data_IF_186843513367
#
_entry.id   IF_186843513367
#
_cell.length_a   1.000
_cell.length_b   1.000
_cell.length_c   1.000
_cell.angle_alpha   90.00
_cell.angle_beta   90.00
_cell.angle_gamma   90.00
#
_symmetry.space_group_name_H-M   'P 1'
#
loop_
_entity.id
_entity.type
_entity.pdbx_description
1 polymer ?
#
# COMPACT_ATOMS: atom_id res chain seq x y z
N UNK A 1 2.40 5.39 -5.73
CA UNK A 1 1.58 5.00 -4.17
C UNK A 1 2.94 3.91 -4.06
N UNK A 2 2.90 3.22 -3.01
CA UNK A 2 4.13 2.48 -2.29
C UNK A 2 3.58 2.00 -0.65
N UNK A 3 3.93 1.00 -1.27
CA UNK A 3 3.00 -0.27 0.12
C UNK A 3 4.08 -0.46 0.55
N UNK A 4 4.45 -0.45 2.08
CA UNK A 4 5.33 -1.46 3.00
C UNK A 4 5.34 -2.72 3.79
N UNK A 5 6.32 -3.44 3.35
CA UNK A 5 6.42 -4.93 4.11
C UNK A 5 7.09 -5.24 4.82
N UNK A 6 7.29 -5.89 5.52
CA UNK A 6 8.26 -6.94 6.87
C UNK A 6 8.83 -8.13 5.99
N UNK A 7 10.18 -8.44 6.10
CA UNK A 7 10.70 -10.08 5.92
C UNK A 7 9.89 -10.92 5.74
N UNK A 8 9.23 -10.63 7.16
CA UNK A 8 8.24 -12.21 7.57
C UNK A 8 7.44 -11.85 6.69
N UNK A 9 6.66 -10.50 6.62
CA UNK A 9 5.52 -11.00 5.62
C UNK A 9 5.85 -11.17 3.98
N UNK A 10 7.06 -10.63 3.91
CA UNK A 10 7.02 -11.39 2.00
C UNK A 10 7.07 -12.82 2.16
N UNK A 11 8.41 -13.26 3.35
CA UNK A 11 7.85 -14.89 3.50
C UNK A 11 6.34 -15.93 3.42
N UNK A 12 5.79 -15.25 4.49
CA UNK A 12 4.53 -15.49 4.60
C UNK A 12 3.22 -15.49 3.39
N UNK A 13 3.67 -14.68 2.41
CA UNK A 13 3.13 -14.40 1.02
C UNK A 13 3.16 -15.47 0.18
N UNK A 14 4.64 -15.65 -0.15
CA UNK A 14 4.61 -16.81 -0.83
C UNK A 14 4.21 -17.98 -0.91
N UNK A 15 4.25 -18.89 0.38
CA UNK A 15 3.44 -19.74 0.84
C UNK A 15 2.42 -19.46 0.17
N UNK A 16 1.68 -18.44 0.76
CA UNK A 16 -0.05 -18.40 0.11
C UNK A 16 -0.29 -18.62 -1.34
N UNK A 17 0.71 -17.15 -2.06
CA UNK A 17 1.26 -17.57 -3.26
C UNK A 17 0.67 -18.54 -4.12
N UNK A 18 1.51 -19.28 -4.20
CA UNK A 18 1.68 -20.72 -4.32
C UNK A 18 0.74 -21.73 -4.70
N UNK A 19 -0.47 -21.13 -3.32
CA UNK A 19 -2.08 -22.23 -3.30
C UNK A 19 -3.24 -21.17 -3.48
N UNK A 20 -2.59 -20.36 -4.45
CA UNK A 20 -3.55 -19.03 -4.68
C UNK A 20 -3.56 -19.04 -6.10
N UNK A 21 -4.96 -18.56 -6.64
CA UNK A 21 -5.49 -18.50 -8.15
C UNK A 21 -6.24 -17.43 -8.14
N UNK A 22 -6.13 -16.42 -9.23
CA UNK A 22 -7.25 -15.74 -9.23
C UNK A 22 -8.36 -15.81 -10.02
N UNK A 23 -9.01 -15.47 -9.60
CA UNK A 23 -10.59 -16.18 -10.87
C UNK A 23 -11.11 -14.64 -10.90
N UNK A 24 -11.36 -13.51 -10.48
CA UNK A 24 -12.25 -12.70 -10.60
C UNK A 24 -11.84 -11.25 -10.16
N UNK A 25 -11.74 -10.39 -11.03
CA UNK A 25 -11.76 -8.94 -9.96
C UNK A 25 -12.63 -7.91 -11.06
N UNK A 26 -13.51 -7.66 -9.96
CA UNK A 26 -14.95 -6.83 -10.50
C UNK A 26 -15.30 -5.52 -9.53
N UNK A 27 -15.32 -4.65 -10.18
CA UNK A 27 -16.06 -3.35 -9.51
C UNK A 27 -17.14 -3.47 -8.74
N UNK A 28 -17.19 -3.41 -7.59
CA UNK A 28 -18.44 -3.55 -6.56
C UNK A 28 -18.99 -2.31 -6.23
N UNK A 29 -18.65 -1.02 -6.40
CA UNK A 29 -19.18 0.38 -5.88
C UNK A 29 -17.85 0.97 -6.44
N UNK A 30 -18.79 2.15 -7.12
CA UNK A 30 -18.19 3.42 -6.92
C UNK A 30 -19.55 4.87 -6.98
N UNK A 31 -18.72 5.69 -6.35
CA UNK A 31 -18.68 7.50 -6.12
C UNK A 31 -17.79 8.17 -7.11
N UNK A 32 -18.66 9.05 -7.07
CA UNK A 32 -18.17 10.52 -8.15
C UNK A 32 -18.57 11.71 -7.36
N UNK A 33 -17.95 12.04 -7.05
CA UNK A 33 -18.68 13.63 -6.45
C UNK A 33 -17.78 14.53 -6.90
N UNK A 34 -18.63 15.54 -7.67
CA UNK A 34 -17.49 17.12 -8.61
C UNK A 34 -17.88 17.70 -7.27
N UNK A 35 -16.93 18.62 -7.58
CA UNK A 35 -16.93 20.01 -6.62
C UNK A 35 -18.15 20.81 -6.96
N UNK A 36 -18.32 21.53 -8.27
CA UNK A 36 -19.03 22.07 -8.52
C UNK A 36 -19.30 21.76 -10.10
N UNK A 37 -20.89 22.05 -10.18
CA UNK A 37 -21.50 22.01 -11.80
C UNK A 37 -20.81 23.53 -12.66
N UNK A 38 -20.00 23.13 -13.83
CA UNK A 38 -19.83 24.19 -14.45
C UNK A 38 -18.77 25.47 -13.89
N UNK A 39 -18.06 25.12 -13.01
CA UNK A 39 -16.37 25.31 -12.60
C UNK A 39 -15.32 25.25 -13.60
N UNK A 40 -14.62 26.37 -14.23
CA UNK A 40 -13.98 25.97 -14.77
C UNK A 40 -12.09 26.04 -13.65
N UNK A 41 -11.76 24.82 -13.81
CA UNK A 41 -10.89 24.53 -13.43
C UNK A 41 -9.68 25.01 -13.64
N UNK A 42 -8.29 25.39 -13.29
CA UNK A 42 -7.21 25.67 -13.90
C UNK A 42 -6.49 24.24 -13.94
N UNK A 43 -6.08 24.45 -15.40
CA UNK A 43 -5.02 23.42 -15.59
C UNK A 43 -3.55 23.69 -15.35
N UNK A 44 -2.69 22.78 -14.91
CA UNK A 44 -2.43 21.28 -14.64
C UNK A 44 -3.57 21.10 -13.08
N UNK A 45 -4.05 19.60 -13.09
CA UNK A 45 -4.59 19.33 -11.90
C UNK A 45 -3.50 17.95 -11.65
N UNK A 46 -3.44 17.83 -10.09
CA UNK A 46 -2.77 16.81 -9.32
C UNK A 46 -3.95 15.83 -9.16
N UNK A 47 -3.75 14.41 -9.05
CA UNK A 47 -4.50 13.62 -8.33
C UNK A 47 -3.59 12.73 -7.61
N UNK A 48 -4.62 12.55 -6.42
CA UNK A 48 -3.58 11.69 -5.34
C UNK A 48 -4.43 10.42 -5.39
N UNK A 49 -3.80 9.51 -5.36
CA UNK A 49 -4.28 8.03 -5.16
C UNK A 49 -4.07 7.30 -3.46
N UNK A 50 -4.98 6.93 -3.15
CA UNK A 50 -4.95 6.43 -1.74
C UNK A 50 -5.71 5.11 -1.50
N UNK A 51 -4.99 4.63 -0.85
CA UNK A 51 -5.80 3.00 -0.62
C UNK A 51 -6.34 3.16 0.71
N UNK A 52 -7.98 3.00 0.61
CA UNK A 52 -8.78 3.66 1.76
C UNK A 52 -9.15 2.64 2.54
N UNK A 53 -9.22 1.36 2.50
CA UNK A 53 -9.76 0.33 3.07
C UNK A 53 -9.23 -0.97 2.36
N UNK A 54 -9.04 -2.05 2.94
CA UNK A 54 -8.71 -3.93 2.30
C UNK A 54 -9.80 -4.58 2.95
N UNK A 55 -10.14 -5.17 3.14
CA UNK A 55 -11.07 -6.22 3.91
C UNK A 55 -10.55 -7.33 3.22
N UNK A 56 -11.35 -8.35 4.25
CA UNK A 56 -10.85 -9.98 3.37
C UNK A 56 -12.34 -10.54 3.93
N UNK A 57 -12.21 -12.00 3.26
CA UNK A 57 -12.91 -13.12 3.84
C UNK A 57 -12.96 -14.54 3.55
N UNK A 58 -12.92 -15.62 4.22
CA UNK A 58 -12.25 -16.46 3.81
C UNK A 58 -13.44 -17.80 3.98
N UNK A 59 -14.33 -18.39 3.06
CA UNK A 59 -14.68 -19.77 3.29
C UNK A 59 -14.76 -20.66 2.12
N UNK A 60 -14.42 -22.03 2.77
CA UNK A 60 -13.85 -23.08 2.34
C UNK A 60 -12.81 -22.75 1.22
N UNK A 61 -12.81 -22.98 -0.11
CA UNK A 61 -11.77 -22.50 -1.11
C UNK A 61 -11.52 -21.23 -1.77
N UNK A 62 -12.41 -20.51 -1.11
CA UNK A 62 -12.84 -18.89 -1.56
C UNK A 62 -12.16 -17.96 -0.28
N UNK A 63 -11.21 -17.38 -1.07
CA UNK A 63 -10.50 -15.73 -0.47
C UNK A 63 -10.86 -14.95 -1.08
N UNK A 64 -11.43 -13.61 -0.47
CA UNK A 64 -12.22 -12.83 -1.29
C UNK A 64 -11.49 -11.35 -0.49
N UNK A 65 -11.24 -10.77 -1.40
CA UNK A 65 -10.39 -9.18 -1.26
C UNK A 65 -11.61 -8.13 -1.47
N UNK A 66 -11.76 -7.28 -1.00
CA UNK A 66 -11.97 -5.77 -0.61
C UNK A 66 -10.79 -5.12 -1.09
N UNK A 67 -10.92 -4.35 -1.84
CA UNK A 67 -9.80 -3.26 -2.01
C UNK A 67 -10.31 -1.78 -2.31
N UNK A 68 -10.20 -0.79 -1.36
CA UNK A 68 -10.98 0.53 -1.67
C UNK A 68 -9.75 1.24 -1.70
N UNK A 69 -9.96 1.84 -3.09
CA UNK A 69 -9.59 3.03 -3.35
C UNK A 69 -10.22 4.28 -3.00
N UNK A 70 -9.44 5.88 -2.91
CA UNK A 70 -10.38 7.03 -2.86
C UNK A 70 -8.79 7.71 -3.62
N UNK A 71 -9.37 9.06 -4.85
CA UNK A 71 -8.85 9.44 -5.98
C UNK A 71 -9.38 10.55 -5.80
N UNK A 72 -8.48 11.59 -5.01
CA UNK A 72 -8.90 13.28 -4.85
C UNK A 72 -7.97 14.14 -6.09
N UNK A 73 -8.63 14.83 -6.83
CA UNK A 73 -8.03 15.59 -7.88
C UNK A 73 -8.04 17.04 -7.17
N UNK A 74 -7.28 17.53 -7.43
CA UNK A 74 -7.12 19.05 -6.94
C UNK A 74 -6.52 20.34 -7.73
N UNK A 75 -6.72 21.31 -8.23
CA UNK A 75 -6.56 22.33 -9.06
C UNK A 75 -5.28 23.21 -8.57
N UNK A 76 -4.49 23.59 -9.24
CA UNK A 76 -3.33 24.91 -8.66
C UNK A 76 -3.60 26.11 -8.32
N UNK A 77 -4.69 26.39 -7.76
CA UNK A 77 -5.25 27.26 -6.96
C UNK A 77 -4.71 27.67 -5.81
N UNK A 78 -4.78 28.88 -5.25
CA UNK A 78 -4.24 29.09 -4.17
C UNK A 78 -5.25 29.57 -3.10
N UNK A 79 -5.77 28.87 -1.74
CA UNK A 79 -5.29 27.38 -1.43
C UNK A 79 -5.77 26.37 -3.08
N UNK A 80 -5.88 25.14 -2.75
CA UNK A 80 -5.85 24.55 -4.00
C UNK A 80 -7.39 23.83 -3.41
N UNK A 81 -7.79 23.74 -4.33
CA UNK A 81 -10.10 23.56 -4.51
C UNK A 81 -9.76 22.17 -5.27
N UNK A 82 -10.74 21.11 -4.79
CA UNK A 82 -11.38 19.88 -5.07
C UNK A 82 -11.97 20.02 -6.01
N UNK A 83 -11.58 19.30 -7.13
CA UNK A 83 -12.27 19.31 -8.89
C UNK A 83 -12.96 17.72 -8.31
N UNK A 84 -12.61 17.06 -8.10
CA UNK A 84 -13.44 15.61 -8.06
C UNK A 84 -13.08 14.60 -6.90
N UNK A 85 -13.74 13.94 -6.55
CA UNK A 85 -13.43 12.81 -5.45
C UNK A 85 -13.70 11.66 -6.33
N UNK A 86 -13.17 10.87 -6.15
CA UNK A 86 -13.49 8.94 -6.71
C UNK A 86 -13.08 8.50 -5.57
N UNK A 87 -14.39 7.68 -5.30
CA UNK A 87 -14.48 6.15 -4.02
C UNK A 87 -14.91 5.06 -5.18
N UNK A 88 -13.49 4.32 -4.96
CA UNK A 88 -14.35 2.95 -5.83
C UNK A 88 -13.79 1.69 -4.82
N UNK A 89 -14.44 0.55 -4.87
CA UNK A 89 -14.12 -1.07 -4.04
C UNK A 89 -14.04 -2.04 -5.64
N UNK A 90 -13.34 -2.42 -5.35
CA UNK A 90 -13.16 -4.00 -6.20
C UNK A 90 -12.88 -4.97 -4.77
N UNK A 91 -13.64 -5.79 -5.90
CA UNK A 91 -13.75 -7.02 -5.37
C UNK A 91 -12.35 -8.37 -5.66
N UNK A 92 -11.99 -9.04 -5.49
CA UNK A 92 -10.75 -10.12 -5.93
C UNK A 92 -11.45 -11.06 -4.99
N UNK A 93 -11.69 -12.20 -6.24
CA UNK A 93 -11.72 -13.04 -5.98
C UNK A 93 -10.87 -14.49 -6.61
N UNK A 94 -10.13 -15.11 -4.97
CA UNK A 94 -9.42 -16.16 -5.59
C UNK A 94 -10.03 -17.29 -4.83
N UNK A 95 -9.68 -18.45 -5.98
CA UNK A 95 -9.57 -19.98 -5.28
C UNK A 95 -8.55 -20.15 -4.80
N UNK A 96 -8.72 -21.15 -3.67
CA UNK A 96 -7.20 -22.16 -2.87
C UNK A 96 -6.92 -23.34 -3.28
N UNK A 97 -6.17 -23.90 -3.72
CA UNK A 97 -5.58 -24.96 -4.13
C UNK A 97 -5.17 -25.43 -3.11
N UNK A 98 -5.41 -27.34 -2.72
CA UNK A 98 -4.96 -28.08 -2.20
C UNK A 98 -5.49 -27.96 -0.82
N UNK A 99 -6.74 -27.98 -0.73
CA UNK A 99 -7.82 -27.53 0.79
C UNK A 99 -6.63 -26.43 1.65
N UNK A 100 -5.83 -25.83 0.91
CA UNK A 100 -5.07 -24.81 1.67
C UNK A 100 -5.66 -24.53 2.57
N UNK A 101 -5.09 -23.89 4.07
CA UNK A 101 -5.59 -23.04 4.93
C UNK A 101 -4.52 -21.99 5.40
N UNK A 102 -5.28 -20.72 5.04
CA UNK A 102 -3.97 -20.22 5.41
C UNK A 102 -4.44 -19.35 6.73
N UNK A 103 -3.11 -19.06 7.36
CA UNK A 103 -2.99 -18.30 8.80
C UNK A 103 -3.56 -17.13 8.79
N UNK A 104 -4.14 -15.95 9.40
CA UNK A 104 -4.40 -14.67 9.96
C UNK A 104 -3.19 -14.13 9.74
N UNK A 105 -2.21 -14.23 9.89
CA UNK A 105 -0.78 -13.44 8.80
C UNK A 105 -0.45 -13.50 7.47
N UNK A 106 -1.11 -14.32 6.99
CA UNK A 106 -1.22 -14.89 5.45
C UNK A 106 -2.00 -14.11 5.07
N UNK A 107 -3.57 -14.18 5.20
CA UNK A 107 -4.40 -13.63 4.44
C UNK A 107 -4.16 -11.85 5.04
N UNK A 108 -3.46 -11.44 6.12
CA UNK A 108 -3.72 -10.08 5.99
C UNK A 108 -2.67 -9.44 5.22
N UNK A 109 -1.28 -10.20 5.55
CA UNK A 109 -0.11 -9.46 4.60
C UNK A 109 -0.61 -9.62 3.10
N UNK A 110 -1.19 -10.80 2.63
CA UNK A 110 -1.61 -11.08 1.22
C UNK A 110 -2.82 -10.02 0.99
N UNK A 111 -3.42 -10.24 1.30
CA UNK A 111 -4.79 -8.81 1.11
C UNK A 111 -3.95 -7.64 0.87
N UNK A 112 -3.11 -7.16 1.85
CA UNK A 112 -2.74 -5.71 1.84
C UNK A 112 -1.38 -5.44 1.15
N UNK A 113 -1.16 -6.66 0.51
CA UNK A 113 0.26 -6.78 -0.72
C UNK A 113 -0.13 -6.83 -2.11
N UNK A 114 -0.12 -8.45 -2.28
CA UNK A 114 -1.10 -9.04 -3.63
C UNK A 114 -1.96 -8.61 -3.99
N UNK A 115 -3.26 -8.73 -3.05
CA UNK A 115 -4.55 -8.28 -3.67
C UNK A 115 -4.98 -6.74 -4.38
N UNK A 116 -3.69 -5.72 -3.34
CA UNK A 116 -4.06 -4.35 -3.87
C UNK A 116 -3.02 -4.27 -5.06
N UNK A 117 -1.69 -5.16 -4.83
CA UNK A 117 -1.68 -4.97 -6.26
C UNK A 117 -1.97 -5.72 -7.28
N UNK A 118 -2.44 -6.83 -7.43
CA UNK A 118 -3.71 -7.27 -8.55
C UNK A 118 -4.88 -6.12 -8.67
N UNK A 119 -5.61 -5.80 -8.33
CA UNK A 119 -6.55 -4.66 -7.88
C UNK A 119 -5.77 -3.47 -9.24
N UNK A 120 -4.48 -2.72 -8.78
CA UNK A 120 -3.95 -1.62 -9.03
C UNK A 120 -3.82 -1.00 -10.28
N UNK A 121 -4.17 -2.24 -11.33
CA UNK A 121 -3.81 -1.66 -13.11
C UNK A 121 -5.53 -1.26 -13.37
N UNK A 122 -6.30 -2.12 -12.86
CA UNK A 122 -7.70 -2.03 -12.79
C UNK A 122 -8.46 -1.06 -12.30
N UNK A 123 -8.12 -0.34 -11.21
CA UNK A 123 -8.06 0.78 -10.59
C UNK A 123 -7.85 2.02 -11.49
N UNK A 124 -6.17 2.31 -11.85
CA UNK A 124 -6.00 2.71 -12.91
C UNK A 124 -6.80 2.84 -14.16
N UNK A 125 -6.83 1.98 -14.62
CA UNK A 125 -7.97 2.23 -15.85
C UNK A 125 -9.03 2.94 -15.40
N UNK A 126 -9.88 2.18 -14.58
CA UNK A 126 -10.85 2.66 -14.27
C UNK A 126 -10.97 4.20 -13.99
N UNK A 127 -10.16 4.41 -13.16
CA UNK A 127 -9.64 6.21 -12.78
C UNK A 127 -9.27 6.78 -13.93
N UNK A 128 -8.94 6.45 -15.05
CA UNK A 128 -8.81 7.00 -16.51
C UNK A 128 -9.61 7.03 -17.41
N UNK A 129 -10.86 6.59 -17.44
CA UNK A 129 -12.00 6.32 -17.99
C UNK A 129 -12.94 7.36 -17.13
N UNK A 130 -12.95 7.26 -16.05
CA UNK A 130 -13.94 8.18 -14.99
C UNK A 130 -13.61 9.67 -15.32
N UNK A 131 -12.02 9.64 -15.28
CA UNK A 131 -11.51 11.33 -15.34
C UNK A 131 -12.14 11.85 -17.14
N UNK A 132 -11.52 10.57 -17.57
CA UNK A 132 -11.89 11.11 -18.96
C UNK A 132 -13.63 11.78 -19.43
N UNK A 133 -14.35 10.78 -18.51
CA UNK A 133 -15.81 11.48 -19.33
C UNK A 133 -16.80 12.35 -18.10
N UNK A 134 -15.71 12.56 -17.31
CA UNK A 134 -15.47 14.03 -16.67
C UNK A 134 -15.21 15.02 -17.31
N UNK A 135 -14.98 15.29 -18.73
CA UNK A 135 -14.35 16.08 -19.18
C UNK A 135 -13.00 16.96 -19.37
N UNK A 136 -11.61 16.10 -17.89
CA UNK A 136 -10.88 16.50 -17.48
C UNK A 136 -9.71 15.89 -18.61
N UNK A 137 -8.31 16.07 -18.65
CA UNK A 137 -7.05 15.21 -19.19
C UNK A 137 -6.94 14.19 -17.87
N UNK A 138 -6.81 13.30 -19.11
CA UNK A 138 -6.00 12.30 -18.06
C UNK A 138 -5.21 12.13 -17.28
N UNK A 139 -4.96 12.19 -16.21
CA UNK A 139 -3.86 11.82 -15.33
C UNK A 139 -2.71 10.60 -15.37
N UNK A 140 -1.32 10.77 -15.25
CA UNK A 140 -0.40 9.70 -15.15
C UNK A 140 -0.39 9.42 -14.07
N UNK A 141 -1.13 8.41 -13.08
CA UNK A 141 -0.80 7.70 -12.14
C UNK A 141 0.38 6.54 -12.15
N UNK A 142 1.24 6.76 -10.85
CA UNK A 142 2.00 6.18 -10.99
C UNK A 142 2.60 4.48 -10.72
N UNK A 143 2.64 3.84 -11.24
CA UNK A 143 3.11 2.85 -10.92
C UNK A 143 2.92 2.20 -8.92
N UNK A 144 2.52 1.09 -8.64
CA UNK A 144 2.29 0.61 -7.27
C UNK A 144 3.78 -0.20 -6.81
N UNK A 145 4.24 0.49 -6.24
CA UNK A 145 5.27 0.03 -5.73
C UNK A 145 5.59 -0.82 -4.32
N UNK A 146 5.65 -1.95 -4.70
CA UNK A 146 5.72 -2.90 -2.89
C UNK A 146 7.54 -3.11 -2.35
N UNK A 147 7.60 -1.80 -1.15
CA UNK A 147 8.79 -2.07 -1.03
C UNK A 147 9.18 -2.62 0.39
N UNK A 148 10.41 -3.55 1.07
CA UNK A 148 10.75 -4.04 2.38
C UNK A 148 10.65 -2.73 3.19
N UNK A 149 9.62 -3.31 4.33
CA UNK A 149 10.22 -2.05 5.46
C UNK A 149 11.43 -2.44 6.08
N UNK A 150 12.43 -1.24 5.69
CA UNK A 150 13.78 -1.63 6.51
C UNK A 150 13.52 -1.96 8.01
N UNK A 151 14.15 -3.10 8.75
CA UNK A 151 14.05 -3.12 10.42
C UNK A 151 14.42 -1.91 10.84
N UNK A 152 13.48 -1.68 11.59
CA UNK A 152 14.49 -0.14 12.49
C UNK A 152 15.49 -0.88 13.61
N UNK A 153 16.46 -1.15 13.36
CA UNK A 153 17.44 -1.03 14.52
C UNK A 153 17.10 -0.70 15.97
N UNK A 154 16.50 -2.25 16.69
CA UNK A 154 16.64 -1.84 18.10
C UNK A 154 17.21 -0.92 18.51
N UNK A 155 17.45 0.36 19.28
CA UNK A 155 17.99 1.03 19.94
C UNK A 155 19.11 0.04 20.81
N UNK A 156 20.75 -0.06 20.17
CA UNK A 156 20.86 -0.87 21.04
C UNK A 156 21.19 -0.36 22.39
N UNK A 157 21.26 -1.76 23.15
CA UNK A 157 21.19 -1.52 24.78
C UNK A 157 23.04 -1.18 24.43
N UNK A 158 23.33 0.35 25.15
CA UNK A 158 24.67 0.51 25.54
C UNK A 158 25.06 -0.46 26.88
N UNK A 159 25.77 -2.04 26.05
CA UNK A 159 26.42 -2.74 26.93
C UNK A 159 27.71 -1.61 27.28
N UNK A 160 27.34 -1.40 28.86
CA UNK A 160 28.29 -0.57 29.61
C UNK A 160 29.80 -1.44 30.10
N UNK A 161 30.67 -1.12 28.72
CA UNK A 161 31.82 -1.32 28.50
C UNK A 161 32.36 -1.23 30.26
N UNK A 162 32.39 -1.75 31.15
CA UNK A 162 33.67 -1.97 32.10
C UNK A 162 34.69 -1.57 32.02
N UNK A 163 35.33 -0.22 32.36
CA UNK A 163 36.96 0.04 32.05
C UNK A 163 38.00 -1.27 33.06
N UNK A 164 38.95 -1.50 32.26
CA UNK A 164 39.83 -2.24 33.05
C UNK A 164 40.52 -1.41 33.92
N UNK A 165 40.81 -1.89 34.91
CA UNK A 165 41.67 -1.18 36.24
C UNK A 165 42.77 -1.11 35.83
N UNK A 166 43.86 -0.28 35.95
CA UNK A 166 45.21 -0.61 36.47
C UNK A 166 46.20 -0.58 35.16
N UNK A 167 47.13 0.37 34.66
CA UNK A 167 48.51 0.49 34.49
C UNK A 167 49.00 0.86 35.45
N UNK A 168 50.48 0.24 35.70
CA UNK A 168 51.43 0.65 37.12
C UNK A 168 52.22 1.91 36.25
N UNK A 169 52.37 3.18 36.75
CA UNK A 169 52.91 4.20 36.36
C UNK A 169 54.78 3.97 36.39
N UNK A 170 55.50 3.87 35.30
CA UNK A 170 56.97 4.41 35.34
C UNK A 170 57.55 4.94 36.23
N UNK A 171 58.21 4.17 37.42
CA UNK A 171 58.77 5.02 38.18
C UNK A 171 60.40 6.11 37.21
N UNK A 172 60.49 7.38 37.43
CA UNK A 172 61.58 8.23 37.24
C UNK A 172 62.78 7.98 37.89
N UNK A 173 64.33 7.76 37.55
CA UNK A 173 65.21 7.54 38.05
C UNK A 173 65.60 9.54 38.64
N UNK A 174 65.92 9.49 39.70
CA UNK A 174 66.83 10.91 39.90
C UNK A 174 68.31 10.65 39.94
N UNK A 175 68.51 12.04 38.95
CA UNK A 175 70.17 12.44 38.81
C UNK A 175 69.67 14.10 39.07
#
# INVERSE_FOLDING_TARGET
MRISQTTEQISALRSFQDHCEIETITLQSCTVTRAKAGAQFSEPFSVKPTLSNVSFFHQGEQFVVEVSFEYAAWDSSEPPERIFLVNCTFEVCYRLRDAYVPSDAERSSFSRGTAVFNCWPYAREFLRDITARLGHQVPVLPLLRITPKKAEAKPGVLESAQSPAGLPQPTQPNT
#
